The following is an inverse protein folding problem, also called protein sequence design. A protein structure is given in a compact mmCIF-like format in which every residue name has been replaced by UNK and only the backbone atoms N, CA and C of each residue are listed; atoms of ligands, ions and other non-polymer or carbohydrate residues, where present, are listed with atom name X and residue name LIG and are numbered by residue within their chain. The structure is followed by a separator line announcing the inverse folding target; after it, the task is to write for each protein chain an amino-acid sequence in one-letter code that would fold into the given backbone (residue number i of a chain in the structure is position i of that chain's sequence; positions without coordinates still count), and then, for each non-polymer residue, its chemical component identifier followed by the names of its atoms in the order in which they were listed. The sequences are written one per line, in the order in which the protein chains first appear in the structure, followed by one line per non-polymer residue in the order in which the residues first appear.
data_IF_692034979274
#
_entry.id   IF_692034979274
#
_cell.length_a   1.000
_cell.length_b   1.000
_cell.length_c   1.000
_cell.angle_alpha   90.00
_cell.angle_beta   90.00
_cell.angle_gamma   90.00
#
_symmetry.space_group_name_H-M   'P 1'
#
loop_
_entity.id
_entity.type
_entity.pdbx_description
1 polymer ?
#
# COMPACT_ATOMS: atom_id res chain seq x y z
N UNK A 1 -12.88 2.36 -19.85
CA UNK A 1 -12.17 2.50 -20.25
C UNK A 1 -10.87 1.85 -20.84
N UNK A 2 -10.40 2.28 -21.78
CA UNK A 2 -9.46 1.22 -22.62
C UNK A 2 -8.40 2.07 -22.79
N UNK A 3 -6.85 1.47 -23.08
CA UNK A 3 -5.58 1.81 -23.21
C UNK A 3 -5.05 1.08 -23.82
N UNK A 4 -4.26 1.66 -24.48
CA UNK A 4 -3.08 0.61 -25.25
C UNK A 4 -1.55 1.61 -25.17
N UNK A 5 -0.89 0.75 -24.58
CA UNK A 5 0.61 0.76 -24.37
C UNK A 5 0.88 0.44 -25.65
N UNK A 6 1.85 1.07 -26.50
CA UNK A 6 2.92 0.74 -27.64
C UNK A 6 4.26 0.69 -27.65
N UNK A 7 5.04 -0.16 -28.22
CA UNK A 7 6.91 -0.83 -28.41
C UNK A 7 6.94 -0.87 -26.95
N UNK A 8 6.40 -0.97 -26.15
CA UNK A 8 7.26 -1.52 -24.97
C UNK A 8 8.41 -2.84 -25.35
N UNK A 9 9.12 -3.09 -24.03
CA UNK A 9 10.23 -3.85 -24.09
C UNK A 9 9.32 -4.66 -23.24
N UNK A 10 9.77 -6.17 -22.78
CA UNK A 10 9.04 -7.19 -22.25
C UNK A 10 10.53 -7.56 -21.16
N UNK A 11 10.44 -7.80 -19.85
CA UNK A 11 11.49 -8.42 -19.48
C UNK A 11 12.17 -9.65 -19.94
N UNK A 12 11.33 -10.29 -21.12
CA UNK A 12 12.09 -11.55 -22.19
C UNK A 12 13.32 -10.74 -23.34
N UNK A 13 12.92 -9.25 -22.77
CA UNK A 13 13.59 -8.32 -24.40
C UNK A 13 13.08 -8.50 -25.48
N UNK A 14 11.39 -9.11 -25.37
CA UNK A 14 11.13 -8.56 -26.78
C UNK A 14 9.50 -7.52 -26.69
N UNK A 15 9.55 -6.95 -27.65
CA UNK A 15 8.77 -5.86 -28.22
C UNK A 15 7.43 -6.33 -28.28
N UNK A 16 6.27 -5.37 -27.60
CA UNK A 16 4.90 -6.06 -27.22
C UNK A 16 4.03 -4.38 -27.80
N UNK A 17 3.06 -4.50 -27.97
CA UNK A 17 2.09 -3.49 -27.36
C UNK A 17 1.22 -4.54 -26.38
N UNK A 18 0.13 -3.75 -25.12
CA UNK A 18 -0.15 -4.03 -24.32
C UNK A 18 -1.44 -3.51 -24.41
N UNK A 19 -2.80 -4.09 -24.55
CA UNK A 19 -3.91 -3.59 -24.59
C UNK A 19 -4.83 -3.93 -23.41
N UNK A 20 -5.07 -2.98 -22.99
CA UNK A 20 -6.02 -2.57 -21.61
C UNK A 20 -7.54 -2.75 -21.47
N UNK A 21 -8.32 -2.89 -21.01
CA UNK A 21 -9.71 -3.00 -20.93
C UNK A 21 -10.65 -2.71 -19.86
N UNK A 22 -11.13 -2.02 -19.15
CA UNK A 22 -11.39 -1.71 -18.17
C UNK A 22 -10.21 -1.79 -17.23
N UNK A 23 -9.92 -2.99 -15.81
CA UNK A 23 -9.09 -3.30 -15.22
C UNK A 23 -7.81 -3.99 -15.41
N UNK A 24 -8.20 -4.95 -16.67
CA UNK A 24 -7.10 -5.86 -16.99
C UNK A 24 -6.68 -6.39 -18.43
N UNK A 25 -5.43 -6.65 -18.80
CA UNK A 25 -4.74 -7.08 -19.88
C UNK A 25 -6.10 -7.73 -20.44
N UNK A 26 -6.38 -7.18 -21.69
CA UNK A 26 -7.06 -7.72 -22.83
C UNK A 26 -6.50 -8.40 -23.71
N UNK A 27 -5.03 -7.90 -24.24
CA UNK A 27 -4.26 -8.53 -25.26
C UNK A 27 -2.58 -7.94 -25.13
N UNK A 28 -2.20 -8.84 -25.50
CA UNK A 28 -0.15 -8.57 -25.49
C UNK A 28 -0.17 -9.60 -27.10
N UNK A 29 0.61 -8.82 -27.64
CA UNK A 29 1.39 -8.94 -28.87
C UNK A 29 2.07 -7.82 -29.96
N UNK A 30 2.66 -7.87 -31.14
CA UNK A 30 3.07 -6.94 -31.80
C UNK A 30 1.41 -6.34 -32.87
N UNK A 31 1.84 -4.84 -33.00
CA UNK A 31 0.69 -4.52 -34.26
C UNK A 31 -0.98 -4.36 -33.69
N UNK A 32 -0.94 -4.20 -32.51
CA UNK A 32 -2.84 -4.47 -32.00
C UNK A 32 -2.92 -3.22 -32.62
N UNK A 33 -4.21 -3.64 -33.24
CA UNK A 33 -5.14 -2.90 -34.17
C UNK A 33 -6.05 -1.99 -33.04
N UNK A 34 -6.11 -1.64 -32.64
CA UNK A 34 -7.25 -0.59 -31.31
C UNK A 34 -8.19 0.69 -31.51
N UNK A 35 -9.22 0.73 -31.54
CA UNK A 35 -9.82 1.95 -31.61
C UNK A 35 -9.88 2.39 -29.66
N UNK A 36 -9.03 1.88 -29.04
CA UNK A 36 -8.50 2.92 -27.60
C UNK A 36 -8.41 4.32 -27.65
N UNK A 37 -9.19 5.00 -26.80
CA UNK A 37 -8.84 6.43 -27.09
C UNK A 37 -7.63 6.89 -26.04
N UNK A 38 -7.09 6.20 -25.56
CA UNK A 38 -5.83 6.55 -25.17
C UNK A 38 -4.77 5.63 -25.74
N UNK A 39 -3.47 5.94 -25.80
CA UNK A 39 -2.30 5.49 -26.24
C UNK A 39 -1.08 5.58 -25.76
N UNK A 40 -0.10 5.55 -25.38
CA UNK A 40 0.78 5.15 -24.16
C UNK A 40 1.93 4.93 -25.64
N UNK A 41 2.98 5.94 -26.03
CA UNK A 41 3.88 4.88 -26.38
C UNK A 41 5.34 5.16 -25.38
N UNK A 42 5.52 3.76 -25.69
CA UNK A 42 6.85 2.97 -24.80
C UNK A 42 8.11 3.23 -24.96
N UNK A 43 8.28 3.61 -26.03
CA UNK A 43 9.58 2.78 -26.61
C UNK A 43 10.73 3.61 -26.21
N UNK A 44 11.44 2.72 -26.01
CA UNK A 44 13.03 2.66 -25.54
C UNK A 44 12.41 2.57 -23.45
N UNK A 45 11.37 2.00 -22.99
CA UNK A 45 10.95 1.34 -21.78
C UNK A 45 10.43 0.10 -22.26
N UNK A 46 11.02 -0.26 -20.51
CA UNK A 46 10.61 -1.36 -20.25
C UNK A 46 9.51 -1.44 -19.07
N UNK A 47 8.32 -2.51 -19.87
CA UNK A 47 7.19 -2.84 -19.47
C UNK A 47 7.06 -4.15 -18.25
N UNK A 48 7.41 -3.59 -17.16
CA UNK A 48 6.80 -4.81 -15.99
C UNK A 48 5.33 -4.96 -14.60
N UNK A 49 5.25 -5.78 -14.67
CA UNK A 49 4.47 -5.84 -13.56
C UNK A 49 4.51 -4.40 -12.49
N UNK A 50 3.55 -4.11 -11.63
CA UNK A 50 4.26 -2.86 -10.62
C UNK A 50 4.67 -3.82 -9.18
N UNK A 51 5.41 -3.20 -8.68
CA UNK A 51 6.37 -3.96 -7.45
C UNK A 51 4.95 -4.22 -6.32
N UNK A 52 5.07 -5.19 -5.58
CA UNK A 52 4.61 -5.54 -4.67
C UNK A 52 5.52 -5.52 -2.96
N UNK A 53 5.49 -4.35 -2.20
CA UNK A 53 5.66 -4.44 -0.87
C UNK A 53 5.45 -5.57 0.32
N UNK A 54 5.37 -6.18 0.79
CA UNK A 54 4.94 -7.36 1.56
C UNK A 54 5.03 -6.86 2.83
N UNK A 55 5.51 -5.41 3.48
CA UNK A 55 5.75 -5.12 4.78
C UNK A 55 6.17 -4.11 4.90
N UNK A 56 5.10 -2.89 5.54
CA UNK A 56 5.55 -1.63 5.66
C UNK A 56 4.46 -0.91 6.93
N UNK A 57 5.25 0.21 7.44
CA UNK A 57 4.52 0.93 8.36
C UNK A 57 4.20 2.55 7.78
N UNK A 58 3.61 3.00 6.92
CA UNK A 58 3.14 3.41 5.74
C UNK A 58 3.39 5.17 6.58
N UNK A 59 2.71 5.61 7.18
CA UNK A 59 2.73 6.79 8.05
C UNK A 59 4.20 6.79 8.69
N UNK A 60 4.89 6.35 9.06
CA UNK A 60 6.68 6.15 9.43
C UNK A 60 7.27 7.04 8.45
N UNK A 61 6.72 7.29 7.50
CA UNK A 61 7.59 8.50 6.36
C UNK A 61 7.63 9.44 6.70
N UNK A 62 6.74 9.98 7.85
CA UNK A 62 7.25 11.04 8.65
C UNK A 62 8.20 11.27 9.79
N UNK A 63 8.35 10.26 9.97
CA UNK A 63 9.54 10.01 10.97
C UNK A 63 10.98 9.37 10.65
N UNK A 64 11.33 9.52 9.28
CA UNK A 64 11.98 9.28 8.32
C UNK A 64 13.22 10.10 9.01
N UNK A 65 14.06 9.62 9.62
CA UNK A 65 15.24 9.88 9.52
C UNK A 65 15.19 10.44 11.59
N UNK A 66 14.43 10.04 12.55
CA UNK A 66 14.39 10.63 13.59
C UNK A 66 14.84 9.72 14.74
N UNK A 67 15.03 8.56 14.26
CA UNK A 67 16.02 7.58 15.49
C UNK A 67 16.41 6.48 14.69
N UNK A 68 17.78 7.08 14.59
CA UNK A 68 18.98 6.53 13.52
C UNK A 68 20.04 5.78 15.24
N UNK A 69 20.64 4.70 14.18
CA UNK A 69 22.19 4.37 14.96
C UNK A 69 21.31 3.86 16.55
N UNK A 70 20.78 2.79 16.62
CA UNK A 70 20.24 2.31 18.19
C UNK A 70 19.98 1.25 17.69
N UNK A 71 19.96 0.06 19.02
CA UNK A 71 19.44 -0.90 19.07
C UNK A 71 18.37 -1.08 18.80
N UNK A 72 17.54 -2.34 18.66
CA UNK A 72 16.10 -2.31 18.25
C UNK A 72 14.68 -1.99 19.55
N UNK A 73 15.64 -2.55 20.56
CA UNK A 73 14.59 -1.96 21.82
C UNK A 73 14.62 -0.64 22.14
N UNK A 74 15.87 0.36 21.98
CA UNK A 74 15.88 1.73 22.26
C UNK A 74 15.14 2.54 21.07
N UNK A 75 15.55 1.92 20.12
CA UNK A 75 14.81 2.62 18.59
C UNK A 75 13.24 2.55 18.84
N UNK A 76 12.40 0.96 19.52
CA UNK A 76 11.13 0.91 19.77
C UNK A 76 10.63 1.89 20.55
N UNK A 77 11.20 1.65 21.57
CA UNK A 77 11.03 2.56 23.15
C UNK A 77 11.00 4.14 22.39
N UNK A 78 11.80 4.48 21.73
CA UNK A 78 12.17 6.22 21.03
C UNK A 78 10.67 6.25 20.15
N UNK A 79 10.97 5.37 19.26
CA UNK A 79 9.49 5.52 18.42
C UNK A 79 8.62 5.72 18.48
N UNK A 80 7.98 4.95 19.97
CA UNK A 80 6.66 4.30 20.37
C UNK A 80 6.35 5.91 20.85
N UNK A 81 7.12 6.11 21.17
CA UNK A 81 7.05 7.98 22.06
C UNK A 81 6.70 8.96 20.99
N UNK A 82 7.58 9.24 19.94
CA UNK A 82 6.77 9.63 18.54
C UNK A 82 5.71 9.62 18.07
N UNK A 83 5.26 7.80 18.13
CA UNK A 83 3.86 7.66 17.88
C UNK A 83 2.87 8.06 18.68
N UNK A 84 2.94 8.62 19.66
CA UNK A 84 1.90 8.24 20.90
C UNK A 84 1.60 10.37 20.72
N UNK A 85 2.20 11.13 19.51
CA UNK A 85 2.17 12.59 18.67
C UNK A 85 1.35 12.12 18.17
N UNK A 86 1.05 11.12 17.70
CA UNK A 86 0.65 11.25 15.92
C UNK A 86 -0.87 11.32 15.85
N UNK A 87 -1.75 12.18 15.37
CA UNK A 87 -2.78 12.31 15.15
C UNK A 87 -3.71 11.94 13.94
N UNK A 88 -4.86 11.14 13.64
CA UNK A 88 -5.04 10.62 13.00
C UNK A 88 -4.84 11.51 11.53
N UNK A 89 -4.67 12.76 11.52
CA UNK A 89 -4.14 13.59 10.41
C UNK A 89 -2.63 13.48 10.27
N UNK A 90 -2.24 13.28 10.74
CA UNK A 90 -0.93 12.97 11.19
C UNK A 90 -0.40 11.47 10.35
N UNK A 91 -1.31 10.63 10.48
CA UNK A 91 -1.29 9.19 9.82
C UNK A 91 -1.98 9.49 8.20
N UNK A 92 -2.60 9.80 8.28
CA UNK A 92 -3.70 10.55 7.16
C UNK A 92 -2.73 10.99 5.59
N UNK A 93 -1.28 11.91 6.55
CA UNK A 93 -0.66 12.97 5.95
C UNK A 93 0.52 12.20 5.42
N UNK A 94 0.89 11.31 6.54
CA UNK A 94 2.45 10.22 6.48
C UNK A 94 1.69 9.08 5.36
N UNK A 95 0.77 8.21 5.49
CA UNK A 95 0.63 7.11 4.13
C UNK A 95 -0.24 7.76 2.66
N UNK A 96 -0.33 9.32 2.53
CA UNK A 96 -0.44 9.82 0.97
C UNK A 96 1.05 9.71 1.00
N UNK A 97 1.62 10.58 1.47
CA UNK A 97 3.64 10.11 1.59
C UNK A 97 3.96 9.47 0.70
N UNK A 98 3.72 8.26 1.76
CA UNK A 98 3.96 6.78 1.44
C UNK A 98 3.34 6.14 0.27
N UNK A 99 2.48 6.43 -0.26
CA UNK A 99 1.55 5.95 -1.60
C UNK A 99 2.13 6.92 -2.58
N UNK A 100 2.45 8.31 -2.46
CA UNK A 100 3.08 8.88 -3.42
C UNK A 100 4.81 8.72 -3.62
N UNK A 101 5.22 8.48 -3.12
CA UNK A 101 6.70 7.42 -2.95
C UNK A 101 6.73 6.04 -3.63
N UNK A 102 6.28 5.41 -2.78
CA UNK A 102 5.93 3.80 -3.61
C UNK A 102 5.37 4.01 -5.06
N UNK A 103 4.94 5.03 -5.82
CA UNK A 103 3.83 5.11 -7.10
C UNK A 103 5.14 5.71 -7.37
N UNK A 104 5.92 6.45 -7.49
CA UNK A 104 6.89 7.10 -7.95
C UNK A 104 8.21 5.79 -8.26
N UNK A 105 7.95 5.10 -7.46
CA UNK A 105 9.09 3.98 -7.14
C UNK A 105 8.61 2.84 -7.95
N UNK A 106 7.51 2.79 -8.38
CA UNK A 106 6.77 1.79 -9.23
C UNK A 106 6.17 0.63 -8.67
N UNK A 107 5.93 0.29 -7.32
CA UNK A 107 5.28 0.21 -6.15
C UNK A 107 3.73 -0.03 -6.78
N UNK A 108 3.21 -1.14 -6.87
CA UNK A 108 1.35 -1.09 -7.01
C UNK A 108 0.14 -1.12 -5.81
N UNK A 109 1.61 -2.14 -5.23
CA UNK A 109 0.64 -2.89 -4.21
C UNK A 109 1.46 -3.22 -3.09
N UNK A 110 0.71 -3.01 -1.72
CA UNK A 110 1.58 -2.93 -0.45
C UNK A 110 1.07 -3.29 0.99
N UNK A 111 1.29 -4.46 1.91
CA UNK A 111 1.21 -4.30 3.04
C UNK A 111 1.89 -3.45 4.26
N UNK A 112 0.43 -3.21 5.09
CA UNK A 112 0.34 -1.95 5.72
C UNK A 112 0.10 -2.83 7.44
N UNK A 113 0.99 -2.70 8.34
CA UNK A 113 0.46 -2.76 10.16
C UNK A 113 0.59 -1.34 10.68
N UNK A 114 -0.57 -0.77 11.78
CA UNK A 114 -0.20 0.60 12.26
C UNK A 114 -1.72 1.06 12.67
N UNK A 115 -1.57 2.08 13.17
CA UNK A 115 -3.06 2.31 14.30
C UNK A 115 -3.65 3.06 13.31
N UNK A 116 -4.76 3.78 14.09
CA UNK A 116 -5.86 4.59 13.07
C UNK A 116 -6.11 4.11 11.39
N UNK A 117 -5.98 3.18 10.71
CA UNK A 117 -6.01 1.93 9.96
C UNK A 117 -7.20 2.51 9.33
N UNK A 118 -7.64 3.35 9.75
CA UNK A 118 -9.46 3.93 8.94
C UNK A 118 -8.44 5.56 7.90
N UNK A 119 -7.80 5.64 8.73
CA UNK A 119 -7.11 6.78 7.82
C UNK A 119 -5.77 6.75 6.63
N UNK A 120 -5.18 5.31 6.87
CA UNK A 120 -4.59 4.62 6.04
C UNK A 120 -5.53 3.76 4.71
N UNK A 121 -6.26 3.55 5.27
CA UNK A 121 -7.40 3.09 4.46
C UNK A 121 -7.85 4.18 3.11
N UNK A 122 -8.25 5.41 3.80
CA UNK A 122 -8.71 6.21 2.77
C UNK A 122 -7.48 6.72 2.46
N UNK A 123 -6.23 6.80 2.39
CA UNK A 123 -5.11 7.26 1.74
C UNK A 123 -4.62 6.13 0.64
N UNK A 124 -5.02 5.01 1.02
CA UNK A 124 -4.52 4.18 -0.12
C UNK A 124 -6.32 4.15 -1.52
N UNK A 125 -7.67 4.52 -0.91
CA UNK A 125 -8.31 4.93 -1.98
C UNK A 125 -7.84 6.16 -2.78
N UNK A 126 -7.77 7.21 -2.14
CA UNK A 126 -7.25 8.60 -2.75
C UNK A 126 -6.63 8.20 -4.17
N UNK A 127 -5.29 7.41 -3.33
CA UNK A 127 -4.07 7.02 -4.14
C UNK A 127 -4.48 6.39 -5.63
N UNK A 128 -5.30 5.27 -5.23
CA UNK A 128 -5.28 4.66 -6.75
C UNK A 128 -4.75 3.27 -6.64
N UNK A 129 -3.98 3.10 -5.43
CA UNK A 129 -3.08 2.06 -5.03
C UNK A 129 -3.74 0.56 -4.36
N UNK A 130 -3.30 -0.47 -4.46
CA UNK A 130 -4.03 -1.71 -3.63
C UNK A 130 -3.15 -2.08 -2.53
N UNK A 131 -3.86 -2.04 -1.70
CA UNK A 131 -3.23 -2.68 -0.27
C UNK A 131 -3.93 -3.55 0.66
N UNK A 132 -2.94 -4.65 1.34
CA UNK A 132 -3.37 -5.04 2.63
C UNK A 132 -3.08 -4.89 3.81
N UNK A 133 -4.17 -4.41 4.49
CA UNK A 133 -3.94 -3.60 5.69
C UNK A 133 -4.34 -4.23 6.96
N UNK A 134 -3.78 -4.09 7.87
CA UNK A 134 -4.01 -4.45 9.17
C UNK A 134 -3.61 -3.57 10.35
N UNK A 135 -4.86 -3.58 11.41
CA UNK A 135 -4.57 -2.66 12.61
C UNK A 135 -3.68 -3.87 13.39
N UNK A 136 -2.87 -2.91 13.75
CA UNK A 136 -1.80 -3.25 14.61
C UNK A 136 -1.43 -3.25 16.17
N UNK A 137 -1.82 -5.04 16.40
CA UNK A 137 -2.71 -5.12 17.94
C UNK A 137 -1.84 -5.47 18.84
N UNK A 138 -1.52 -4.78 19.96
CA UNK A 138 -0.46 -4.92 21.66
C UNK A 138 -1.26 -5.51 22.49
N UNK A 139 -0.77 -6.42 23.39
CA UNK A 139 -0.96 -7.02 24.34
C UNK A 139 -0.52 -6.54 25.96
N UNK A 140 -0.58 -4.89 25.77
CA UNK A 140 0.20 -4.37 27.16
C UNK A 140 -0.92 -3.91 28.04
N UNK A 141 -2.36 -4.37 27.85
CA UNK A 141 -3.19 -3.48 28.42
C UNK A 141 -4.22 -4.30 29.58
N UNK A 142 -3.63 -5.59 30.16
CA UNK A 142 -4.85 -6.43 30.37
C UNK A 142 -6.19 -6.99 29.27
N UNK A 143 -6.69 -7.58 29.83
CA UNK A 143 -8.26 -8.37 29.43
C UNK A 143 -8.79 -7.82 28.81
N UNK A 144 -9.26 -6.61 29.31
CA UNK A 144 -10.13 -5.30 28.73
C UNK A 144 -9.69 -4.44 27.32
N UNK A 145 -8.12 -4.02 27.45
CA UNK A 145 -7.57 -3.39 26.53
C UNK A 145 -7.63 -4.67 25.37
N UNK A 146 -6.88 -5.77 25.62
CA UNK A 146 -6.97 -6.70 25.16
C UNK A 146 -8.11 -7.50 23.91
N UNK A 147 -9.50 -6.97 24.68
CA UNK A 147 -10.66 -6.92 23.85
C UNK A 147 -11.04 -6.08 23.15
N UNK A 148 -10.68 -4.74 23.45
CA UNK A 148 -10.63 -3.29 22.78
C UNK A 148 -9.63 -3.50 21.41
N UNK A 149 -8.89 -4.04 21.40
CA UNK A 149 -7.82 -3.88 20.14
C UNK A 149 -8.06 -5.09 19.14
N UNK A 150 -9.08 -5.90 19.57
CA UNK A 150 -9.50 -7.16 18.97
C UNK A 150 -10.74 -6.78 18.51
N UNK A 151 -11.96 -6.23 19.30
CA UNK A 151 -12.93 -5.37 18.44
C UNK A 151 -12.58 -4.28 17.62
N UNK A 152 -11.57 -3.54 17.40
CA UNK A 152 -11.29 -2.63 16.46
C UNK A 152 -10.48 -3.02 14.88
N UNK A 153 -10.08 -4.27 15.32
CA UNK A 153 -9.63 -4.74 14.35
C UNK A 153 -10.80 -5.91 13.56
N UNK A 154 -11.47 -6.37 14.18
CA UNK A 154 -12.94 -6.82 13.55
C UNK A 154 -13.29 -5.98 13.01
N UNK A 155 -13.79 -4.58 13.52
CA UNK A 155 -14.61 -3.15 12.95
C UNK A 155 -13.86 -2.97 11.72
N UNK A 156 -12.63 -2.82 11.46
CA UNK A 156 -11.99 -1.91 10.66
C UNK A 156 -11.89 -3.55 9.48
N UNK A 157 -12.27 -4.51 9.58
CA UNK A 157 -12.41 -5.89 8.76
C UNK A 157 -13.30 -5.71 8.44
N UNK A 158 -14.58 -5.19 8.86
CA UNK A 158 -15.72 -5.26 8.82
C UNK A 158 -16.36 -3.96 7.84
N UNK A 159 -15.45 -3.09 8.27
CA UNK A 159 -15.73 -1.64 7.34
C UNK A 159 -14.99 -1.52 5.92
N UNK A 160 -13.74 -2.34 5.79
CA UNK A 160 -12.63 -1.80 4.76
C UNK A 160 -12.74 -3.19 4.20
N UNK A 161 -13.06 -4.12 4.18
CA UNK A 161 -12.28 -5.50 3.29
C UNK A 161 -13.71 -5.03 1.89
N UNK A 162 -12.75 -5.21 1.02
CA UNK A 162 -13.23 -5.18 -0.10
C UNK A 162 -13.71 -3.83 -1.05
N UNK A 163 -13.37 -2.90 -0.07
CA UNK A 163 -13.13 -1.53 -0.56
C UNK A 163 -12.71 -0.79 -1.38
N UNK A 164 -12.27 0.34 -1.74
CA UNK A 164 -11.81 0.81 -3.20
C UNK A 164 -12.29 0.07 -4.78
N UNK A 165 -13.39 -0.47 -4.69
CA UNK A 165 -13.42 -1.69 -5.36
C UNK A 165 -12.32 -2.95 -6.27
N UNK A 166 -12.48 -3.08 -4.55
CA UNK A 166 -11.78 -4.11 -4.17
C UNK A 166 -10.39 -3.91 -4.37
N UNK A 167 -9.86 -2.57 -4.19
CA UNK A 167 -8.27 -2.92 -4.06
C UNK A 167 -7.49 -2.92 -2.82
N UNK A 168 -8.79 -2.94 -1.82
CA UNK A 168 -8.74 -2.85 -0.28
C UNK A 168 -8.96 -4.31 0.26
N UNK A 169 -7.90 -5.03 0.88
CA UNK A 169 -8.28 -6.80 1.79
C UNK A 169 -7.69 -6.04 3.22
N UNK A 170 -8.88 -5.99 3.66
CA UNK A 170 -8.45 -5.42 5.32
C UNK A 170 -8.20 -7.19 6.14
N UNK A 171 -7.61 -7.37 6.82
CA UNK A 171 -6.89 -8.68 7.82
C UNK A 171 -6.48 -8.25 9.23
N UNK A 172 -6.56 -9.22 9.83
CA UNK A 172 -5.49 -9.21 11.44
C UNK A 172 -4.10 -9.00 11.32
N UNK A 173 -3.62 -8.63 12.17
CA UNK A 173 -2.22 -7.39 12.51
C UNK A 173 -1.47 -7.72 13.99
N UNK A 174 -1.19 -8.73 14.44
CA UNK A 174 -0.73 -9.01 15.83
C UNK A 174 0.74 -8.51 15.75
N UNK A 175 1.46 -7.62 16.21
CA UNK A 175 2.71 -6.89 16.45
C UNK A 175 3.79 -7.97 16.10
N UNK A 176 3.62 -8.82 17.16
CA UNK A 176 4.47 -9.53 17.40
C UNK A 176 4.07 -11.50 18.36
N UNK A 177 4.73 -12.12 18.70
CA UNK A 177 4.45 -13.23 19.56
C UNK A 177 4.91 -13.03 21.35
N UNK A 178 5.50 -11.81 21.03
CA UNK A 178 6.39 -11.36 22.36
C UNK A 178 5.57 -9.97 22.68
N UNK A 179 5.77 -8.83 23.63
CA UNK A 179 5.41 -7.98 24.02
C UNK A 179 3.93 -7.72 23.98
#
# INVERSE_FOLDING_TARGET
MSLLIKNATLLSGKQSDILLEGNKIAKMGRSIASSAGEKIDASGKIALPGFINTHTHAAMSLMRGSAEDMQLADWLATVRKEEQKLTPKHIRAGSALACLEMIKGGTTCFSDMYFHMDEVAAAVEESGMRAVLGYGMVDLGGEKKRASELSIAENFIKEWHGKAEGRITASSAPHSLYL
#
